data_IF_277033496830
#
_entry.id   IF_277033496830
#
_cell.length_a   1.000
_cell.length_b   1.000
_cell.length_c   1.000
_cell.angle_alpha   90.00
_cell.angle_beta   90.00
_cell.angle_gamma   90.00
#
_symmetry.space_group_name_H-M   'P 1'
#
loop_
_entity.id
_entity.type
_entity.pdbx_description
1 polymer ?
#
# COMPACT_ATOMS: atom_id res chain seq x y z
N UNK A 1 12.87 -26.13 16.98
CA UNK A 1 12.15 -24.90 16.77
C UNK A 1 12.00 -24.47 15.41
N UNK A 2 10.86 -24.85 14.93
CA UNK A 2 10.79 -24.29 13.69
C UNK A 2 10.84 -22.80 13.45
N UNK A 3 11.97 -22.00 13.00
CA UNK A 3 12.10 -20.66 13.01
C UNK A 3 10.39 -20.34 11.79
N UNK A 4 9.82 -19.30 12.64
CA UNK A 4 8.57 -18.80 12.00
C UNK A 4 9.10 -17.31 10.86
N UNK A 5 9.44 -18.00 9.67
CA UNK A 5 9.64 -16.87 8.98
C UNK A 5 9.07 -15.45 9.43
N UNK A 6 7.96 -15.71 9.10
CA UNK A 6 6.64 -14.96 9.06
C UNK A 6 7.10 -13.37 10.64
N UNK A 7 7.25 -14.08 11.67
CA UNK A 7 7.94 -13.00 12.74
C UNK A 7 9.03 -11.96 12.08
N UNK A 8 9.71 -11.84 11.05
CA UNK A 8 10.73 -11.03 9.92
C UNK A 8 10.15 -10.59 9.05
N UNK A 9 9.68 -11.43 8.33
CA UNK A 9 8.82 -10.71 6.84
C UNK A 9 7.82 -9.45 6.97
N UNK A 10 6.94 -9.59 7.93
CA UNK A 10 6.26 -8.53 7.87
C UNK A 10 6.41 -7.63 8.34
N UNK A 11 7.18 -7.27 9.24
CA UNK A 11 8.13 -6.33 10.09
C UNK A 11 8.91 -5.57 9.11
N UNK A 12 9.79 -6.29 8.85
CA UNK A 12 10.61 -6.81 7.58
C UNK A 12 10.35 -5.46 6.82
N UNK A 13 9.07 -5.78 5.88
CA UNK A 13 8.57 -4.54 5.19
C UNK A 13 7.79 -3.65 5.52
N UNK A 14 7.48 -3.89 6.65
CA UNK A 14 7.43 -2.12 7.31
C UNK A 14 8.80 -0.76 7.76
N UNK A 15 9.55 -1.93 7.72
CA UNK A 15 10.98 -1.21 8.27
C UNK A 15 11.37 -0.88 6.74
N UNK A 16 11.08 -1.76 5.93
CA UNK A 16 11.82 -1.29 4.15
C UNK A 16 10.95 -0.08 3.80
N UNK A 17 9.89 0.14 3.71
CA UNK A 17 9.04 1.02 3.33
C UNK A 17 9.04 2.30 4.51
N UNK A 18 9.25 2.28 5.86
CA UNK A 18 9.32 3.08 7.04
C UNK A 18 10.82 3.73 6.55
N UNK A 19 11.81 3.03 6.37
CA UNK A 19 12.98 4.34 6.55
C UNK A 19 12.87 4.70 5.71
N UNK A 20 12.53 4.97 3.96
CA UNK A 20 12.47 6.12 3.40
C UNK A 20 11.43 7.24 3.65
N UNK A 21 10.76 7.16 3.92
CA UNK A 21 9.67 7.99 4.33
C UNK A 21 10.24 8.76 5.56
N UNK A 22 11.09 8.59 6.32
CA UNK A 22 12.12 9.07 7.62
C UNK A 22 12.96 9.81 6.68
N UNK A 23 13.45 9.44 5.79
CA UNK A 23 14.54 10.15 5.12
C UNK A 23 13.64 11.55 4.10
N UNK A 24 13.10 10.84 2.93
CA UNK A 24 12.62 12.10 2.16
C UNK A 24 11.57 13.16 2.82
N UNK A 25 11.12 12.59 3.70
CA UNK A 25 10.22 13.14 3.79
C UNK A 25 9.87 14.27 5.25
N UNK A 26 10.11 15.75 5.15
CA UNK A 26 10.65 16.49 6.08
C UNK A 26 9.81 16.60 7.31
N UNK A 27 10.33 16.54 8.59
CA UNK A 27 9.24 16.45 9.85
C UNK A 27 8.45 17.19 9.92
N UNK A 28 8.34 18.42 9.55
CA UNK A 28 7.29 19.74 9.34
C UNK A 28 5.96 18.80 8.86
N UNK A 29 6.50 18.35 7.45
CA UNK A 29 5.55 17.54 6.64
C UNK A 29 4.41 16.00 7.30
N UNK A 30 5.99 15.77 8.05
CA UNK A 30 5.46 14.28 8.63
C UNK A 30 4.01 13.93 9.16
N UNK A 31 3.26 15.03 10.03
CA UNK A 31 1.75 14.45 10.58
C UNK A 31 0.91 14.36 9.42
N UNK A 32 0.87 15.67 8.53
CA UNK A 32 0.41 15.49 6.97
C UNK A 32 -0.01 14.42 6.24
N UNK A 33 1.36 14.02 5.90
CA UNK A 33 1.67 12.64 5.09
C UNK A 33 1.54 11.31 5.51
N UNK A 34 1.19 11.20 7.36
CA UNK A 34 0.67 10.39 8.11
C UNK A 34 -0.49 10.14 8.38
N UNK A 35 -1.10 11.05 8.40
CA UNK A 35 -2.58 11.09 8.51
C UNK A 35 -3.42 10.53 6.88
N UNK A 36 -2.67 11.12 5.70
CA UNK A 36 -3.41 10.94 4.93
C UNK A 36 -2.66 9.21 4.47
N UNK A 37 -1.81 8.94 4.79
CA UNK A 37 -1.31 7.55 4.45
C UNK A 37 -1.73 6.55 5.33
N UNK A 38 -1.83 6.78 6.47
CA UNK A 38 -2.82 6.22 7.61
C UNK A 38 -4.32 5.48 6.82
N UNK A 39 -5.02 6.93 6.70
CA UNK A 39 -6.14 7.08 6.27
C UNK A 39 -6.46 6.41 4.89
N UNK A 40 -5.42 6.57 4.04
CA UNK A 40 -5.67 5.87 2.47
C UNK A 40 -5.04 5.02 2.20
N UNK A 41 -3.60 4.72 2.84
CA UNK A 41 -2.82 3.36 2.56
C UNK A 41 -3.45 2.11 4.05
N UNK A 42 -3.24 3.02 5.02
CA UNK A 42 -3.14 1.79 6.08
C UNK A 42 -5.47 1.37 6.01
N UNK A 43 -6.00 1.80 6.19
CA UNK A 43 -7.12 1.99 6.73
C UNK A 43 -8.34 1.21 5.62
N UNK A 44 -7.88 1.78 4.36
CA UNK A 44 -8.11 1.28 3.03
C UNK A 44 -7.71 -0.12 2.53
N UNK A 45 -6.26 -0.42 3.17
CA UNK A 45 -5.89 -1.53 3.06
C UNK A 45 -6.53 -2.45 3.46
N UNK A 46 -6.81 -2.52 4.95
CA UNK A 46 -7.23 -3.42 5.89
C UNK A 46 -8.66 -3.36 5.36
N UNK A 47 -9.69 -2.61 4.85
CA UNK A 47 -10.93 -2.73 3.88
C UNK A 47 -10.91 -3.45 2.15
N UNK A 48 -9.61 -3.44 2.08
CA UNK A 48 -9.50 -4.25 0.48
C UNK A 48 -8.98 -5.64 0.64
N UNK A 49 -8.83 -6.05 2.08
CA UNK A 49 -7.90 -7.24 2.14
C UNK A 49 -9.44 -8.08 2.87
N UNK A 50 -10.42 -7.47 3.75
CA UNK A 50 -11.47 -7.57 4.10
C UNK A 50 -12.83 -7.82 3.07
N UNK A 51 -12.72 -7.09 1.85
CA UNK A 51 -13.62 -7.59 0.88
C UNK A 51 -13.37 -7.89 0.03
N UNK A 52 -11.92 -7.51 -0.40
CA UNK A 52 -11.34 -8.23 -2.26
C UNK A 52 -10.88 -9.75 -1.69
N UNK A 53 -9.89 -9.72 -0.38
CA UNK A 53 -9.42 -10.70 0.04
C UNK A 53 -10.26 -11.75 0.26
N UNK A 54 -10.71 -12.11 1.43
CA UNK A 54 -11.47 -12.66 2.17
C UNK A 54 -13.20 -12.87 1.70
N UNK A 55 -13.76 -12.12 1.50
CA UNK A 55 -14.83 -12.00 0.64
C UNK A 55 -15.21 -12.19 -0.41
N UNK A 56 -14.62 -11.91 -1.64
CA UNK A 56 -14.55 -12.22 -2.85
C UNK A 56 -13.48 -13.03 -3.11
N UNK A 57 -12.76 -13.60 -2.25
CA UNK A 57 -11.54 -15.03 -2.55
C UNK A 57 -10.48 -14.25 -3.24
N UNK A 58 -10.18 -13.41 -3.93
CA UNK A 58 -9.01 -12.81 -4.85
C UNK A 58 -7.38 -12.84 -4.35
N UNK A 59 -7.65 -13.26 -2.86
CA UNK A 59 -6.06 -12.75 -2.70
C UNK A 59 -5.94 -13.49 -1.09
N UNK A 60 -5.32 -14.18 -0.84
CA UNK A 60 -5.40 -14.57 0.64
C UNK A 60 -3.71 -14.43 0.94
N UNK A 61 -3.33 -13.52 2.41
CA UNK A 61 -1.69 -13.50 3.37
C UNK A 61 -1.85 -14.64 3.72
N UNK A 62 -0.92 -14.97 4.15
CA UNK A 62 -0.49 -16.24 4.68
C UNK A 62 0.14 -15.89 6.39
N UNK A 63 -1.03 -15.39 7.04
CA UNK A 63 -0.78 -14.40 8.60
C UNK A 63 0.37 -15.49 9.59
N UNK A 64 1.03 -15.20 10.12
CA UNK A 64 2.19 -15.38 11.37
C UNK A 64 1.31 -15.24 12.77
N UNK A 65 1.80 -15.73 13.47
CA UNK A 65 1.71 -15.01 14.98
C UNK A 65 1.35 -13.42 15.32
N UNK A 66 1.69 -12.59 13.93
CA UNK A 66 1.59 -11.08 14.22
C UNK A 66 0.55 -11.14 13.30
N UNK A 67 -0.66 -11.56 13.75
CA UNK A 67 -1.85 -11.39 12.79
C UNK A 67 -3.40 -11.15 13.86
N UNK A 68 -4.05 -10.50 13.53
CA UNK A 68 -5.50 -9.97 13.61
C UNK A 68 -6.50 -10.19 12.76
N UNK A 69 -7.58 -10.81 12.72
CA UNK A 69 -8.21 -11.11 11.96
C UNK A 69 -7.91 -12.10 10.89
N UNK A 70 -6.80 -12.55 10.85
CA UNK A 70 -6.01 -13.26 9.60
C UNK A 70 -4.97 -12.19 8.86
N UNK A 71 -5.30 -10.80 8.92
CA UNK A 71 -4.85 -9.99 8.16
C UNK A 71 -2.89 -9.77 9.52
N UNK A 72 -2.22 -10.12 8.65
CA UNK A 72 -0.36 -9.36 9.35
C UNK A 72 -0.68 -8.07 9.76
N UNK A 73 -0.92 -7.49 10.94
CA UNK A 73 -0.82 -6.30 11.60
C UNK A 73 0.64 -5.17 10.74
N UNK A 74 1.62 -5.96 10.42
CA UNK A 74 2.49 -5.37 9.99
C UNK A 74 1.95 -4.67 7.80
N UNK A 75 1.46 -5.30 8.13
CA UNK A 75 0.93 -4.83 6.33
C UNK A 75 0.53 -3.44 6.14
N UNK A 76 -1.01 -3.03 6.72
CA UNK A 76 -1.78 -1.76 6.79
C UNK A 76 -0.21 -0.38 7.29
N UNK A 77 0.50 -1.41 8.23
CA UNK A 77 1.47 -0.26 8.42
C UNK A 77 2.53 0.09 7.04
N UNK A 78 2.58 -1.06 6.48
CA UNK A 78 3.80 -1.15 5.51
C UNK A 78 3.25 -0.09 4.04
N UNK A 79 1.82 -0.15 4.15
CA UNK A 79 0.83 0.73 3.43
C UNK A 79 0.70 1.64 3.61
N UNK A 80 0.62 2.09 4.73
CA UNK A 80 0.97 3.47 5.63
C UNK A 80 1.87 4.50 4.46
N UNK A 81 3.17 3.82 5.10
CA UNK A 81 4.06 4.35 4.58
C UNK A 81 4.32 3.91 2.98
N UNK A 82 4.08 3.13 2.40
CA UNK A 82 4.02 3.61 0.75
C UNK A 82 3.00 4.67 0.16
N UNK A 83 1.77 4.49 1.15
CA UNK A 83 1.09 5.95 0.29
C UNK A 83 1.64 7.08 1.31
N UNK A 84 2.29 7.38 1.76
CA UNK A 84 3.02 8.62 2.60
C UNK A 84 3.62 8.79 1.62
N UNK A 85 4.93 8.04 1.05
CA UNK A 85 5.82 8.22 -0.01
C UNK A 85 4.81 8.39 -1.73
N UNK A 86 3.99 7.77 -1.60
CA UNK A 86 3.22 7.88 -3.38
C UNK A 86 2.76 9.34 -3.24
N UNK A 87 2.04 10.33 -2.05
CA UNK A 87 1.59 11.21 -2.01
C UNK A 87 2.52 12.67 -2.14
N UNK A 88 3.42 11.93 -1.06
CA UNK A 88 4.89 12.72 -1.16
C UNK A 88 5.86 13.21 -2.64
N UNK A 89 5.93 12.33 -3.39
CA UNK A 89 6.31 12.27 -4.63
C UNK A 89 5.28 12.52 -5.68
N UNK A 90 4.00 12.99 -5.10
CA UNK A 90 2.87 12.97 -6.16
C UNK A 90 3.10 14.11 -7.16
N UNK A 91 3.20 13.76 -8.83
CA UNK A 91 4.03 15.12 -9.92
C UNK A 91 2.55 16.21 -9.40
N UNK A 92 2.82 17.24 -9.95
CA UNK A 92 2.69 18.35 -9.83
C UNK A 92 1.77 18.84 -11.10
N UNK A 93 2.55 17.85 -12.67
CA UNK A 93 1.91 18.57 -13.68
C UNK A 93 0.68 17.04 -13.91
N UNK A 94 -0.04 17.10 -14.89
CA UNK A 94 -0.66 15.51 -14.95
C UNK A 94 -0.50 15.01 -16.11
N UNK A 95 0.17 15.23 -16.79
CA UNK A 95 0.84 14.11 -18.20
C UNK A 95 2.20 13.25 -17.33
N UNK A 96 2.39 13.54 -16.30
CA UNK A 96 3.44 12.84 -15.24
C UNK A 96 2.33 11.94 -14.95
N UNK A 97 1.46 12.07 -13.98
CA UNK A 97 0.65 11.41 -13.66
C UNK A 97 0.47 9.96 -13.62
N UNK A 98 -0.27 9.67 -14.82
CA UNK A 98 -0.46 8.48 -15.64
C UNK A 98 0.51 7.70 -15.52
N UNK A 99 1.61 8.14 -15.78
CA UNK A 99 3.55 6.87 -15.76
C UNK A 99 3.46 6.90 -14.03
N UNK A 100 3.22 7.54 -13.43
CA UNK A 100 3.44 7.74 -12.14
C UNK A 100 2.82 6.89 -11.62
N UNK A 101 1.39 6.99 -11.69
CA UNK A 101 0.95 6.12 -11.31
C UNK A 101 0.35 4.30 -11.74
N UNK A 102 0.90 4.18 -13.44
CA UNK A 102 1.08 2.93 -13.55
C UNK A 102 2.57 2.22 -12.87
N UNK A 103 3.47 2.84 -12.61
CA UNK A 103 4.86 2.65 -11.67
C UNK A 103 4.42 1.86 -10.44
N UNK A 104 3.39 2.75 -9.92
CA UNK A 104 2.97 2.39 -8.30
C UNK A 104 2.22 1.10 -8.71
N UNK A 105 1.08 0.84 -9.18
CA UNK A 105 0.37 -0.28 -9.56
C UNK A 105 1.26 -1.13 -10.35
N UNK A 106 2.45 -1.14 -10.76
CA UNK A 106 3.32 -2.20 -11.41
C UNK A 106 4.09 -2.96 -10.01
N UNK A 107 4.29 -1.85 -9.41
CA UNK A 107 5.11 -2.01 -7.97
C UNK A 107 4.50 -3.21 -6.92
N UNK A 108 3.10 -2.53 -7.10
CA UNK A 108 2.20 -3.31 -5.93
C UNK A 108 1.47 -4.64 -6.16
N UNK A 109 1.88 -4.92 -7.43
CA UNK A 109 1.66 -5.98 -8.39
C UNK A 109 3.00 -7.09 -8.26
N UNK A 110 3.82 -6.53 -8.52
CA UNK A 110 5.20 -7.11 -8.42
C UNK A 110 5.15 -7.64 -6.86
N UNK A 111 4.80 -6.62 -6.09
CA UNK A 111 5.43 -6.76 -4.68
C UNK A 111 4.44 -8.26 -4.13
N UNK A 112 2.88 -8.29 -4.90
CA UNK A 112 2.15 -9.60 -4.54
C UNK A 112 2.96 -10.35 -5.15
N UNK A 113 3.78 -10.79 -6.55
CA UNK A 113 4.48 -11.98 -6.74
C UNK A 113 5.81 -12.63 -6.07
N UNK A 114 6.46 -11.38 -5.34
CA UNK A 114 7.41 -11.42 -4.72
C UNK A 114 6.99 -12.09 -3.15
N UNK A 115 5.52 -11.77 -2.46
CA UNK A 115 5.04 -12.51 -1.38
C UNK A 115 4.97 -13.98 -2.12
N UNK A 116 4.01 -13.84 -3.21
CA UNK A 116 3.37 -15.05 -3.39
C UNK A 116 4.73 -16.31 -3.40
N UNK A 117 6.12 -16.02 -4.10
CA UNK A 117 6.85 -16.72 -4.41
C UNK A 117 7.68 -17.02 -3.44
N UNK A 118 7.92 -15.85 -2.18
CA UNK A 118 8.33 -16.57 -0.96
C UNK A 118 7.23 -17.26 0.13
N UNK A 119 6.24 -18.16 -0.46
CA UNK A 119 5.18 -18.23 0.42
C UNK A 119 4.51 -17.76 1.40
N UNK A 120 4.17 -16.15 1.43
CA UNK A 120 3.55 -15.43 2.29
C UNK A 120 1.96 -14.75 1.52
N UNK A 121 1.81 -15.13 0.48
CA UNK A 121 0.46 -14.26 -0.43
C UNK A 121 0.40 -15.80 -1.23
N UNK A 122 -1.20 -15.94 -1.54
CA UNK A 122 -2.02 -16.47 -2.50
C UNK A 122 -2.82 -16.06 -3.21
N UNK A 123 -2.64 -16.34 -4.71
CA UNK A 123 -4.20 -15.75 -5.51
C UNK A 123 -5.28 -16.49 -5.79
N UNK A 124 -6.13 -16.14 -4.93
CA UNK A 124 -6.77 -17.18 -5.02
C UNK A 124 -7.94 -17.45 -5.98
N UNK A 125 -8.59 -16.80 -7.16
CA UNK A 125 -8.92 -17.40 -8.82
C UNK A 125 -8.05 -17.27 -9.36
N UNK A 126 -7.00 -18.08 -9.51
CA UNK A 126 -5.44 -17.96 -10.48
C UNK A 126 -4.92 -16.85 -10.18
N UNK A 127 -3.72 -16.86 -11.20
CA UNK A 127 -2.78 -15.78 -10.87
C UNK A 127 -3.05 -14.58 -12.04
N UNK A 128 -3.71 -15.39 -13.49
CA UNK A 128 -3.82 -14.43 -14.47
C UNK A 128 -5.11 -13.54 -14.08
N UNK A 129 -6.48 -14.35 -13.55
CA UNK A 129 -7.27 -13.41 -13.10
C UNK A 129 -7.22 -12.76 -11.79
N UNK A 130 -6.42 -12.70 -10.84
CA UNK A 130 -5.85 -12.19 -9.74
C UNK A 130 -4.97 -10.55 -10.08
N UNK A 131 -4.37 -11.28 -10.73
CA UNK A 131 -2.99 -10.25 -11.16
C UNK A 131 -3.82 -8.66 -11.87
N UNK A 132 -5.22 -9.35 -12.75
CA UNK A 132 -5.85 -8.08 -13.87
C UNK A 132 -6.44 -7.47 -12.39
N UNK A 133 -7.20 -8.14 -11.52
CA UNK A 133 -8.12 -7.91 -10.28
C UNK A 133 -7.06 -6.69 -9.61
N UNK A 134 -6.14 -7.07 -9.56
CA UNK A 134 -5.08 -6.14 -8.50
C UNK A 134 -4.84 -5.13 -8.92
N UNK A 135 -4.61 -5.23 -10.24
CA UNK A 135 -4.54 -4.21 -11.67
C UNK A 135 -5.20 -2.76 -11.71
N UNK A 136 -6.37 -3.32 -11.78
CA UNK A 136 -7.78 -3.05 -11.53
C UNK A 136 -7.82 -2.04 -9.91
N UNK A 137 -8.02 -2.47 -9.25
CA UNK A 137 -8.12 -1.99 -7.53
C UNK A 137 -7.31 -1.08 -7.28
N UNK A 138 -5.51 -1.83 -7.44
CA UNK A 138 -5.15 -0.33 -7.49
C UNK A 138 -4.83 0.58 -7.99
N UNK A 139 -5.13 0.68 -9.39
CA UNK A 139 -5.71 1.62 -10.45
C UNK A 139 -6.33 2.81 -9.93
N UNK A 140 -7.65 1.86 -9.45
CA UNK A 140 -8.32 2.69 -8.74
C UNK A 140 -8.17 3.24 -7.74
N UNK A 141 -7.48 2.78 -6.74
CA UNK A 141 -7.00 3.36 -5.40
C UNK A 141 -6.11 4.16 -5.32
N UNK A 142 -5.18 4.03 -6.15
CA UNK A 142 -4.00 5.45 -6.75
C UNK A 142 -4.86 6.76 -7.37
N UNK A 143 -5.17 6.35 -7.87
CA UNK A 143 -5.79 7.49 -9.03
C UNK A 143 -7.17 8.02 -7.79
N UNK A 144 -7.77 7.56 -7.05
CA UNK A 144 -8.54 8.26 -5.82
C UNK A 144 -7.61 9.35 -4.68
N UNK A 145 -6.93 8.27 -4.51
CA UNK A 145 -5.93 8.77 -3.43
C UNK A 145 -5.48 9.95 -4.11
N UNK A 146 -4.83 10.09 -5.56
CA UNK A 146 -3.97 11.80 -5.78
C UNK A 146 -4.64 12.68 -5.97
N UNK A 147 -5.95 12.00 -6.40
CA UNK A 147 -7.61 13.11 -6.59
C UNK A 147 -7.95 13.87 -5.44
N UNK A 148 -7.98 12.85 -4.30
CA UNK A 148 -8.17 13.71 -2.89
C UNK A 148 -7.59 14.52 -2.23
N UNK A 149 -5.84 14.42 -2.44
CA UNK A 149 -4.69 14.82 -2.04
C UNK A 149 -4.76 16.31 -2.62
N UNK A 150 -4.90 16.45 -4.11
CA UNK A 150 -4.95 17.30 -4.95
C UNK A 150 -5.89 18.05 -3.85
N UNK A 151 -7.40 17.52 -4.48
CA UNK A 151 -8.65 18.39 -3.77
C UNK A 151 -8.31 19.52 -2.54
N UNK A 152 -7.26 18.78 -1.79
CA UNK A 152 -7.02 18.61 -0.30
C UNK A 152 -6.09 19.79 -0.37
N UNK A 153 -4.94 19.76 -1.10
CA UNK A 153 -3.87 20.57 -1.38
C UNK A 153 -4.26 21.65 -2.10
N UNK A 154 -5.38 22.07 -2.93
CA UNK A 154 -6.10 23.33 -3.75
C UNK A 154 -6.61 24.09 -2.69
N UNK A 155 -6.90 23.27 -2.20
CA UNK A 155 -7.83 24.48 -0.68
C UNK A 155 -7.21 24.90 0.07
N UNK A 156 -5.77 24.50 0.57
CA UNK A 156 -5.19 25.44 1.46
C UNK A 156 -4.98 26.09 0.67
N UNK A 157 -4.51 27.72 1.56
CA UNK A 157 -3.98 28.76 0.87
C UNK A 157 -2.46 28.85 0.57
N UNK A 158 -2.28 28.96 -0.72
CA UNK A 158 -0.68 28.88 -0.91
C UNK A 158 0.25 29.67 -0.08
N UNK A 159 0.33 29.73 1.37
CA UNK A 159 1.34 30.39 2.02
C UNK A 159 2.70 30.53 1.06
N UNK A 160 3.06 31.43 0.62
CA UNK A 160 4.44 32.08 -0.33
C UNK A 160 5.20 32.03 0.60
#
# INVERSE_FOLDING_TARGET
MTFNSNLIFWPGLAIVFGIPTLIFIPKEQYKKFLIFGFVLGGIVDVLTIIFIGNMMGEFFYIAGPLAAFGIPVFIPIAFTFVWMLFLYFLPVRLEFLIPYIAGFVGFAVMLGFVQQNLGYFKFGHGTTHSVISQIISFSIWFSVSALIYRIYNEKLPRTI
#
